data_IF_067094916848
#
_entry.id   IF_067094916848
#
_cell.length_a   1.000
_cell.length_b   1.000
_cell.length_c   1.000
_cell.angle_alpha   90.00
_cell.angle_beta   90.00
_cell.angle_gamma   90.00
#
_symmetry.space_group_name_H-M   'P 1'
#
loop_
_entity.id
_entity.type
_entity.pdbx_description
1 polymer ?
#
# COMPACT_ATOMS: atom_id res chain seq x y z
N UNK A 1 -44.90 -39.73 0.77
CA UNK A 1 -45.42 -38.43 -0.07
C UNK A 1 -44.76 -37.00 0.31
N UNK A 2 -44.86 -35.88 -0.91
CA UNK A 2 -43.96 -35.14 -0.56
C UNK A 2 -44.37 -34.03 0.42
N UNK A 3 -43.46 -33.00 1.54
CA UNK A 3 -43.91 -32.33 2.18
C UNK A 3 -44.04 -30.98 2.17
N UNK A 4 -45.71 -30.81 2.45
CA UNK A 4 -45.95 -29.38 1.84
C UNK A 4 -44.81 -27.95 2.32
N UNK A 5 -45.37 -26.82 1.84
CA UNK A 5 -44.15 -26.21 2.25
C UNK A 5 -44.51 -24.93 3.07
N UNK A 6 -45.52 -25.70 3.63
CA UNK A 6 -45.92 -25.40 5.18
C UNK A 6 -45.26 -26.04 6.54
N UNK A 7 -44.84 -27.24 5.72
CA UNK A 7 -44.51 -28.09 6.91
C UNK A 7 -43.08 -28.35 6.86
N UNK A 8 -42.44 -28.29 5.38
CA UNK A 8 -40.57 -27.60 5.57
C UNK A 8 -40.54 -26.47 5.88
N UNK A 9 -41.71 -25.32 5.55
CA UNK A 9 -40.90 -23.76 6.61
C UNK A 9 -40.93 -23.66 7.50
N UNK A 10 -41.80 -24.56 8.44
CA UNK A 10 -42.14 -24.48 9.67
C UNK A 10 -41.17 -25.81 10.20
N UNK A 11 -40.18 -26.51 10.39
CA UNK A 11 -39.20 -27.53 10.36
C UNK A 11 -38.03 -26.58 10.40
N UNK A 12 -37.89 -25.71 9.21
CA UNK A 12 -36.70 -25.45 8.44
C UNK A 12 -36.39 -23.83 9.43
N UNK A 13 -37.52 -23.30 9.49
CA UNK A 13 -37.83 -21.79 10.64
C UNK A 13 -37.36 -20.68 9.42
N UNK A 14 -38.33 -21.23 8.41
CA UNK A 14 -37.97 -20.05 7.38
C UNK A 14 -39.69 -19.94 6.86
N UNK A 15 -39.79 -18.70 6.20
CA UNK A 15 -41.57 -18.93 5.20
C UNK A 15 -41.80 -19.77 3.86
N UNK A 16 -43.26 -20.29 3.93
CA UNK A 16 -43.33 -20.95 3.29
C UNK A 16 -43.08 -20.84 1.91
N UNK A 17 -43.15 -19.04 1.64
CA UNK A 17 -42.36 -18.31 0.14
C UNK A 17 -41.20 -18.62 0.04
N UNK A 18 -40.42 -18.84 1.27
CA UNK A 18 -38.96 -18.82 1.33
C UNK A 18 -38.87 -20.39 0.53
N UNK A 19 -39.42 -21.64 0.79
CA UNK A 19 -39.84 -23.00 0.61
C UNK A 19 -39.82 -22.90 -0.95
N UNK A 20 -40.87 -22.37 -1.46
CA UNK A 20 -41.19 -22.47 -3.15
C UNK A 20 -40.34 -21.98 -3.63
N UNK A 21 -39.38 -21.09 -3.28
CA UNK A 21 -38.51 -20.63 -3.64
C UNK A 21 -37.06 -21.48 -3.96
N UNK A 22 -37.22 -22.20 -2.85
CA UNK A 22 -35.35 -22.67 -2.51
C UNK A 22 -36.17 -24.49 -3.49
N UNK A 23 -37.69 -24.61 -3.27
CA UNK A 23 -37.96 -26.03 -4.16
C UNK A 23 -37.67 -25.61 -5.75
N UNK A 24 -37.86 -24.73 -6.17
CA UNK A 24 -37.32 -24.18 -7.38
C UNK A 24 -35.69 -23.71 -7.90
N UNK A 25 -35.07 -24.29 -6.82
CA UNK A 25 -33.66 -23.99 -6.61
C UNK A 25 -33.36 -25.53 -6.92
N UNK A 26 -34.17 -26.55 -6.87
CA UNK A 26 -33.73 -27.80 -6.20
C UNK A 26 -33.48 -28.30 -4.71
N UNK A 27 -34.58 -28.09 -3.95
CA UNK A 27 -33.87 -28.45 -2.74
C UNK A 27 -34.73 -29.59 -2.42
N UNK A 28 -34.45 -30.76 -1.94
CA UNK A 28 -36.13 -31.73 -1.91
C UNK A 28 -36.84 -32.04 -1.16
N UNK A 29 -38.05 -32.45 -1.04
CA UNK A 29 -38.59 -32.00 -0.39
C UNK A 29 -39.92 -33.59 0.19
N UNK A 30 -39.01 -35.08 0.07
CA UNK A 30 -39.50 -35.93 0.53
C UNK A 30 -39.36 -35.90 2.23
N UNK A 31 -37.76 -35.33 2.76
CA UNK A 31 -37.88 -35.08 4.45
C UNK A 31 -37.08 -34.23 4.76
N UNK A 32 -37.67 -33.63 5.83
CA UNK A 32 -37.04 -32.61 6.24
C UNK A 32 -35.61 -32.41 6.87
N UNK A 33 -34.81 -33.49 6.67
CA UNK A 33 -33.65 -33.93 6.78
C UNK A 33 -32.62 -33.45 6.10
N UNK A 34 -33.38 -34.67 4.62
CA UNK A 34 -33.04 -33.68 3.54
C UNK A 34 -32.79 -32.35 3.00
N UNK A 35 -33.80 -31.91 3.29
CA UNK A 35 -33.90 -30.28 2.83
C UNK A 35 -32.93 -29.68 3.79
N UNK A 36 -32.58 -29.96 5.24
CA UNK A 36 -31.68 -29.82 6.25
C UNK A 36 -30.54 -29.57 5.93
N UNK A 37 -30.04 -30.93 4.65
CA UNK A 37 -28.73 -31.25 4.62
C UNK A 37 -28.18 -30.59 3.12
N UNK A 38 -28.99 -30.23 2.18
CA UNK A 38 -29.29 -29.85 1.30
C UNK A 38 -28.93 -28.26 1.32
N UNK A 39 -29.77 -27.54 2.25
CA UNK A 39 -29.01 -25.97 2.60
C UNK A 39 -28.01 -25.88 3.31
N UNK A 40 -27.36 -27.13 4.40
CA UNK A 40 -26.43 -27.09 5.10
C UNK A 40 -24.99 -26.98 3.79
N UNK A 41 -25.06 -27.86 2.83
CA UNK A 41 -24.26 -28.13 1.90
C UNK A 41 -24.22 -27.01 1.03
N UNK A 42 -25.10 -26.21 0.73
CA UNK A 42 -25.31 -24.60 -0.14
C UNK A 42 -24.78 -24.04 1.06
N UNK A 43 -24.87 -23.91 2.00
CA UNK A 43 -24.67 -22.51 3.23
C UNK A 43 -22.79 -22.69 3.17
N UNK A 44 -22.64 -23.99 3.44
CA UNK A 44 -20.66 -24.01 3.41
C UNK A 44 -20.28 -23.65 1.96
N UNK A 45 -20.58 -24.09 0.80
CA UNK A 45 -20.05 -23.77 -0.63
C UNK A 45 -20.71 -21.93 -0.21
N UNK A 46 -21.53 -21.49 0.54
CA UNK A 46 -21.18 -19.98 0.10
C UNK A 46 -20.30 -19.51 0.91
N UNK A 47 -20.10 -19.72 2.07
CA UNK A 47 -18.89 -19.58 3.01
C UNK A 47 -17.93 -19.90 2.77
N UNK A 48 -17.51 -21.03 2.14
CA UNK A 48 -16.04 -21.28 1.13
C UNK A 48 -15.49 -20.27 0.07
N UNK A 49 -16.90 -19.28 -0.57
CA UNK A 49 -16.81 -18.89 -1.65
C UNK A 49 -16.85 -17.10 -1.12
N UNK A 50 -16.86 -16.75 0.36
CA UNK A 50 -16.94 -15.55 0.90
C UNK A 50 -15.48 -15.31 0.59
N UNK A 51 -15.28 -13.85 0.20
CA UNK A 51 -13.50 -13.53 0.88
C UNK A 51 -13.26 -13.76 2.29
N UNK A 52 -12.12 -14.46 2.64
CA UNK A 52 -11.78 -14.45 4.02
C UNK A 52 -10.99 -12.87 4.26
N UNK A 53 -11.72 -12.68 5.87
CA UNK A 53 -11.57 -11.64 6.01
C UNK A 53 -9.74 -11.49 6.02
N UNK A 54 -9.73 -10.00 5.79
CA UNK A 54 -8.10 -9.56 5.59
C UNK A 54 -7.27 -9.89 6.71
N UNK A 55 -5.99 -10.69 6.82
CA UNK A 55 -5.56 -10.23 8.62
C UNK A 55 -5.24 -8.99 8.88
N UNK A 56 -5.23 -9.07 10.00
CA UNK A 56 -4.96 -7.37 10.96
C UNK A 56 -3.93 -6.56 10.63
N UNK A 57 -2.96 -7.45 11.04
CA UNK A 57 -1.81 -6.72 10.95
C UNK A 57 -1.36 -6.93 8.96
N UNK A 58 -1.06 -6.07 8.49
CA UNK A 58 -0.60 -5.80 6.94
C UNK A 58 0.79 -5.71 7.12
N UNK A 59 1.27 -6.84 7.11
CA UNK A 59 3.47 -7.20 6.98
C UNK A 59 3.65 -6.42 5.92
N UNK A 60 4.62 -5.84 5.87
CA UNK A 60 4.70 -5.07 4.16
C UNK A 60 5.36 -6.23 2.92
N UNK A 61 5.63 -7.34 3.57
CA UNK A 61 5.21 -8.21 2.59
C UNK A 61 4.00 -8.43 1.99
N UNK A 62 2.66 -8.73 2.84
CA UNK A 62 1.47 -8.69 2.67
C UNK A 62 0.60 -7.49 2.45
N UNK A 63 1.02 -6.45 2.10
CA UNK A 63 0.89 -5.45 1.93
C UNK A 63 1.00 -4.98 0.75
N UNK A 64 2.24 -5.56 -0.12
CA UNK A 64 2.77 -5.73 -1.22
C UNK A 64 2.05 -6.44 -2.05
N UNK A 65 2.33 -7.61 -1.39
CA UNK A 65 1.24 -8.82 -2.16
C UNK A 65 -0.01 -8.47 -2.46
N UNK A 66 -0.73 -8.02 -1.14
CA UNK A 66 -2.16 -7.63 -1.44
C UNK A 66 -2.86 -6.62 -2.48
N UNK A 67 -1.41 -5.64 -2.71
CA UNK A 67 -1.80 -4.76 -3.63
C UNK A 67 -1.47 -5.20 -5.07
N UNK A 68 -0.81 -6.26 -5.35
CA UNK A 68 -0.16 -7.00 -6.66
C UNK A 68 -1.31 -8.07 -7.08
N UNK A 69 -2.39 -8.53 -5.80
CA UNK A 69 -4.03 -9.05 -6.16
C UNK A 69 -4.92 -8.14 -6.78
N UNK A 70 -4.75 -7.12 -5.56
CA UNK A 70 -5.67 -5.85 -6.31
C UNK A 70 -5.37 -5.06 -7.50
N UNK A 71 -4.27 -5.27 -8.01
CA UNK A 71 -4.11 -4.67 -9.33
C UNK A 71 -4.58 -5.91 -10.65
N UNK A 72 -4.65 -6.80 -10.24
CA UNK A 72 -5.26 -8.19 -10.90
C UNK A 72 -6.47 -7.77 -11.29
N UNK A 73 -6.85 -7.41 -10.07
CA UNK A 73 -8.65 -7.86 -9.61
C UNK A 73 -9.22 -6.29 -10.18
N UNK A 74 -8.42 -4.86 -10.20
CA UNK A 74 -8.85 -3.95 -10.94
C UNK A 74 -8.54 -4.18 -12.68
N UNK A 75 -7.46 -4.97 -12.99
CA UNK A 75 -7.32 -5.35 -14.40
C UNK A 75 -8.45 -5.96 -15.01
N UNK A 76 -9.11 -7.17 -14.50
CA UNK A 76 -10.32 -7.63 -14.55
C UNK A 76 -11.35 -7.52 -14.75
N UNK A 77 -11.66 -6.41 -13.70
CA UNK A 77 -12.71 -5.54 -13.62
C UNK A 77 -12.94 -5.12 -14.54
N UNK A 78 -12.12 -4.48 -14.57
CA UNK A 78 -11.81 -3.49 -15.96
C UNK A 78 -12.00 -3.83 -17.42
N UNK A 79 -11.94 -5.15 -17.26
CA UNK A 79 -12.09 -5.58 -19.27
C UNK A 79 -13.52 -6.42 -18.82
N UNK A 80 -14.44 -6.51 -17.88
CA UNK A 80 -15.34 -7.15 -17.56
C UNK A 80 -16.13 -5.92 -18.41
N UNK A 81 -16.27 -4.82 -17.73
CA UNK A 81 -16.65 -3.42 -17.78
C UNK A 81 -16.79 -3.19 -18.95
N UNK A 82 -15.21 -3.12 -19.73
CA UNK A 82 -14.86 -2.82 -21.23
C UNK A 82 -16.02 -3.34 -21.81
N UNK A 83 -15.96 -4.89 -21.98
CA UNK A 83 -16.80 -5.93 -22.29
C UNK A 83 -17.93 -5.69 -22.69
N UNK A 84 -18.87 -5.32 -21.04
CA UNK A 84 -19.87 -4.91 -21.36
C UNK A 84 -20.53 -3.56 -21.94
N UNK A 85 -19.76 -2.67 -21.64
CA UNK A 85 -20.44 -1.44 -22.92
C UNK A 85 -20.10 -1.76 -24.57
N UNK A 86 -18.83 -2.32 -24.79
CA UNK A 86 -18.69 -2.75 -26.22
C UNK A 86 -20.18 -3.81 -26.81
N UNK A 87 -20.67 -4.91 -25.60
CA UNK A 87 -21.51 -5.82 -26.14
C UNK A 87 -22.50 -4.77 -25.81
N UNK A 88 -23.30 -3.91 -25.33
CA UNK A 88 -24.40 -3.22 -24.58
C UNK A 88 -25.16 -3.90 -23.53
N UNK A 89 -24.66 -4.60 -22.80
CA UNK A 89 -25.32 -5.04 -21.54
C UNK A 89 -25.71 -4.05 -20.58
N UNK A 90 -27.25 -3.98 -20.43
CA UNK A 90 -27.91 -3.83 -19.92
C UNK A 90 -27.05 -3.46 -18.16
N UNK A 91 -26.54 -4.23 -17.74
CA UNK A 91 -25.93 -3.92 -16.75
C UNK A 91 -24.57 -3.18 -16.30
N UNK A 92 -24.01 -2.96 -18.17
CA UNK A 92 -22.98 -2.06 -17.51
C UNK A 92 -22.18 -1.24 -16.10
N UNK A 93 -23.81 -0.36 -16.09
CA UNK A 93 -23.52 0.22 -14.47
C UNK A 93 -23.01 -0.49 -13.46
N UNK A 94 -23.42 -1.81 -12.89
CA UNK A 94 -23.11 -2.30 -12.22
C UNK A 94 -21.92 -2.92 -11.76
N UNK A 95 -21.15 -3.22 -13.44
CA UNK A 95 -19.64 -3.66 -13.77
C UNK A 95 -18.64 -2.19 -13.60
N UNK A 96 -19.38 -1.41 -13.96
CA UNK A 96 -18.93 0.35 -13.35
C UNK A 96 -18.58 0.69 -12.17
N UNK A 97 -19.29 0.29 -11.58
CA UNK A 97 -19.60 0.01 -9.96
C UNK A 97 -18.20 -0.54 -9.21
N UNK A 98 -18.55 -1.98 -9.69
CA UNK A 98 -17.44 -3.02 -9.41
C UNK A 98 -15.83 -2.51 -9.69
N UNK A 99 -15.85 -1.83 -10.70
CA UNK A 99 -14.96 -1.47 -11.21
C UNK A 99 -14.00 -0.34 -10.71
N UNK A 100 -15.13 0.71 -10.15
CA UNK A 100 -14.49 1.79 -9.14
C UNK A 100 -14.06 1.86 -7.81
N UNK A 101 -15.18 0.81 -7.38
CA UNK A 101 -14.62 0.05 -5.94
C UNK A 101 -13.54 -0.26 -5.97
N UNK A 102 -13.34 -1.54 -6.44
CA UNK A 102 -12.41 -2.23 -6.81
C UNK A 102 -10.47 -0.61 -6.57
N UNK A 103 -11.08 0.06 -7.89
CA UNK A 103 -9.77 1.06 -8.26
C UNK A 103 -9.30 1.97 -6.82
N UNK A 104 -10.92 2.18 -6.33
CA UNK A 104 -10.97 2.87 -5.23
C UNK A 104 -9.63 2.63 -3.97
N UNK A 105 -10.12 1.01 -3.74
CA UNK A 105 -9.73 0.41 -2.98
C UNK A 105 -8.00 0.04 -2.94
N UNK A 106 -7.85 -0.24 -4.49
CA UNK A 106 -6.15 0.18 -4.86
C UNK A 106 -5.57 1.26 -4.77
N UNK A 107 -6.12 2.34 -4.42
CA UNK A 107 -5.72 3.62 -4.80
C UNK A 107 -4.99 3.53 -2.86
N UNK A 108 -6.25 3.25 -2.07
CA UNK A 108 -6.05 3.77 -0.95
C UNK A 108 -4.90 2.86 -0.23
N UNK A 109 -4.67 1.20 -0.89
CA UNK A 109 -3.87 0.57 -0.21
C UNK A 109 -2.34 0.98 -1.14
N UNK A 110 -2.53 1.63 -1.88
CA UNK A 110 -0.67 2.34 -2.81
C UNK A 110 -0.54 3.26 -1.49
N UNK A 111 -1.48 4.52 -0.90
CA UNK A 111 -1.47 5.70 -0.07
C UNK A 111 -0.54 4.92 0.96
N UNK A 112 -1.14 3.85 1.34
CA UNK A 112 -0.73 3.59 2.83
C UNK A 112 0.70 2.84 2.51
N UNK A 113 0.91 2.10 1.53
CA UNK A 113 2.68 1.64 1.19
C UNK A 113 2.92 3.16 1.07
N UNK A 114 3.01 4.21 0.59
CA UNK A 114 3.83 5.10 0.81
C UNK A 114 3.83 5.82 1.72
N UNK A 115 3.13 5.50 3.12
CA UNK A 115 3.16 6.36 3.89
C UNK A 115 4.06 5.34 4.98
N UNK A 116 3.93 4.22 4.62
CA UNK A 116 4.96 3.41 5.41
C UNK A 116 5.92 3.58 5.33
N UNK A 117 6.36 3.56 3.62
CA UNK A 117 7.30 3.75 3.01
C UNK A 117 8.78 5.27 3.68
N UNK A 118 7.58 6.02 3.89
CA UNK A 118 8.07 7.31 4.89
C UNK A 118 7.89 7.11 5.92
N UNK A 119 7.39 6.30 6.82
CA UNK A 119 7.54 6.37 7.49
C UNK A 119 8.82 5.05 8.60
N UNK A 120 9.18 4.21 7.64
CA UNK A 120 10.33 3.67 7.88
C UNK A 120 11.67 4.25 7.46
N UNK A 121 11.61 5.38 7.48
CA UNK A 121 12.51 6.24 7.43
C UNK A 121 13.42 5.78 5.17
N UNK A 122 12.91 4.52 4.60
CA UNK A 122 13.27 4.49 3.48
C UNK A 122 13.32 5.73 2.34
N UNK A 123 12.49 6.66 2.19
CA UNK A 123 12.37 7.86 2.09
C UNK A 123 12.51 9.23 2.94
N UNK A 124 13.44 10.16 3.00
CA UNK A 124 13.68 11.61 3.41
C UNK A 124 13.23 12.41 1.82
N UNK A 125 12.10 13.87 2.77
CA UNK A 125 11.77 14.45 1.88
C UNK A 125 13.38 15.49 1.26
N UNK A 126 13.29 15.41 -0.40
CA UNK A 126 14.33 15.85 -0.64
C UNK A 126 14.78 17.64 -0.42
N UNK A 127 13.75 18.68 0.55
CA UNK A 127 14.01 19.60 1.26
C UNK A 127 15.26 19.21 2.26
N UNK A 128 14.50 18.20 3.57
CA UNK A 128 15.50 17.62 4.69
C UNK A 128 16.75 17.02 4.43
N UNK A 129 16.42 16.36 3.08
CA UNK A 129 18.30 15.76 2.54
C UNK A 129 18.82 16.97 2.35
N UNK A 130 18.22 17.89 2.03
CA UNK A 130 19.09 19.36 1.07
C UNK A 130 19.60 20.53 2.57
N UNK A 131 18.54 20.53 3.37
CA UNK A 131 18.73 20.74 4.85
C UNK A 131 19.96 19.96 5.38
N UNK A 132 19.99 18.77 5.76
CA UNK A 132 20.87 18.29 6.43
C UNK A 132 22.28 18.09 6.33
N UNK A 133 22.04 17.83 4.38
CA UNK A 133 23.75 18.09 3.62
C UNK A 133 24.52 19.59 3.64
N UNK A 134 23.31 20.73 4.05
CA UNK A 134 23.72 21.85 3.96
C UNK A 134 24.42 22.53 5.43
N UNK A 135 23.71 21.61 6.52
CA UNK A 135 24.12 21.78 7.89
C UNK A 135 25.51 20.88 8.10
N UNK A 136 25.65 19.73 7.18
CA UNK A 136 26.65 19.27 7.50
C UNK A 136 27.90 19.88 7.02
N UNK A 137 27.96 20.44 5.52
CA UNK A 137 28.95 21.04 4.61
C UNK A 137 29.25 22.85 5.82
N UNK A 138 27.90 23.09 6.51
CA UNK A 138 28.50 24.26 6.99
C UNK A 138 29.37 24.42 8.34
N UNK A 139 29.47 22.68 9.05
CA UNK A 139 30.12 22.45 10.03
C UNK A 139 31.63 22.24 9.58
N UNK A 140 31.62 21.45 8.14
CA UNK A 140 33.45 21.37 7.79
C UNK A 140 33.62 22.64 7.48
N UNK A 141 32.75 23.62 6.75
CA UNK A 141 33.31 25.62 6.64
C UNK A 141 33.72 25.89 7.71
N UNK A 142 33.35 25.20 8.62
CA UNK A 142 33.14 26.53 10.13
C UNK A 142 34.33 26.01 10.37
N UNK A 143 34.95 24.43 10.35
CA UNK A 143 36.11 23.99 10.95
C UNK A 143 37.38 24.51 10.35
N UNK A 144 37.09 25.01 9.05
CA UNK A 144 38.12 24.72 7.69
C UNK A 144 38.82 26.55 8.25
N UNK A 145 37.67 27.15 8.58
CA UNK A 145 37.97 28.88 8.82
C UNK A 145 39.04 28.96 10.24
N UNK A 146 38.94 28.06 10.99
CA UNK A 146 39.37 28.13 12.07
C UNK A 146 40.71 27.03 12.38
N UNK A 147 41.08 26.35 11.34
CA UNK A 147 41.95 25.62 10.94
C UNK A 147 43.06 26.43 11.63
N UNK A 148 43.71 27.56 10.58
CA UNK A 148 44.56 27.91 10.55
C UNK A 148 44.90 28.45 11.86
N UNK A 149 43.92 29.07 13.11
CA UNK A 149 43.99 29.30 14.47
C UNK A 149 44.14 28.32 15.62
N UNK A 150 43.66 26.85 15.23
CA UNK A 150 43.69 25.93 16.36
C UNK A 150 44.86 25.15 16.22
N UNK A 151 45.72 25.10 14.89
CA UNK A 151 46.73 24.14 14.72
C UNK A 151 48.16 24.87 14.32
N UNK A 152 48.15 26.28 13.96
CA UNK A 152 49.11 27.13 13.31
C UNK A 152 50.22 26.99 14.51
N UNK A 153 50.19 27.08 15.82
CA UNK A 153 51.73 26.70 16.80
C UNK A 153 52.15 25.33 16.83
N UNK A 154 51.13 24.57 16.52
CA UNK A 154 51.88 23.16 16.53
C UNK A 154 52.80 23.07 15.10
N UNK A 155 52.12 23.19 14.38
CA UNK A 155 52.65 22.88 12.45
C UNK A 155 53.75 24.04 12.40
N UNK A 156 54.28 25.43 13.46
CA UNK A 156 55.25 25.72 13.40
C UNK A 156 56.02 26.40 14.71
N UNK A 157 56.29 26.19 15.59
CA UNK A 157 56.46 26.85 17.29
C UNK A 157 57.53 27.96 16.76
N UNK A 158 58.27 27.82 15.78
CA UNK A 158 58.98 29.18 15.92
C UNK A 158 58.67 30.22 14.90
N UNK A 159 57.51 30.15 14.54
CA UNK A 159 56.96 31.29 13.77
C UNK A 159 55.35 30.70 13.16
N UNK A 160 54.57 30.64 13.74
CA UNK A 160 52.95 30.89 13.67
C UNK A 160 52.49 31.52 12.71
N UNK A 161 53.13 32.44 12.70
CA UNK A 161 52.35 33.66 11.68
C UNK A 161 53.12 32.96 10.27
N UNK A 162 53.72 32.48 10.02
CA UNK A 162 53.97 31.77 8.95
C UNK A 162 53.21 30.39 8.66
N UNK A 163 52.89 30.18 9.48
CA UNK A 163 51.73 28.41 9.56
C UNK A 163 50.44 29.10 9.25
N UNK A 164 49.83 30.22 9.53
CA UNK A 164 48.84 30.71 9.36
C UNK A 164 48.60 31.17 8.20
N UNK A 165 49.51 32.08 7.73
CA UNK A 165 49.79 32.66 5.95
C UNK A 165 49.14 31.47 5.37
N UNK A 166 50.15 30.47 5.26
CA UNK A 166 50.05 29.41 4.47
C UNK A 166 48.72 28.42 4.69
N UNK A 167 48.24 27.75 5.80
CA UNK A 167 47.02 27.53 5.94
C UNK A 167 45.66 28.31 5.87
N UNK A 168 45.47 29.68 5.62
CA UNK A 168 45.00 30.26 5.40
C UNK A 168 44.63 30.35 3.75
N UNK A 169 45.85 30.41 2.99
CA UNK A 169 46.10 30.48 1.82
C UNK A 169 45.25 29.04 1.31
N UNK A 170 45.48 27.59 2.07
CA UNK A 170 45.70 27.05 1.39
C UNK A 170 43.82 26.64 1.49
N UNK A 171 43.59 26.73 2.82
CA UNK A 171 42.45 26.83 3.32
C UNK A 171 41.17 27.73 1.73
N UNK A 172 41.41 29.36 1.73
CA UNK A 172 41.11 29.73 0.98
C UNK A 172 40.62 28.91 -0.87
N UNK A 173 42.54 28.31 -0.94
CA UNK A 173 42.11 27.76 -2.35
C UNK A 173 40.84 26.35 -2.86
N UNK A 174 41.20 25.72 -1.62
CA UNK A 174 40.48 24.28 -1.27
C UNK A 174 38.80 24.40 -1.51
N UNK A 175 38.26 25.89 -0.78
CA UNK A 175 36.93 26.21 -0.59
C UNK A 175 36.54 26.75 -1.94
N UNK A 176 37.77 27.36 -3.00
CA UNK A 176 37.04 27.95 -4.22
C UNK A 176 37.01 26.62 -5.17
N UNK A 177 37.84 25.19 -4.97
CA UNK A 177 37.55 24.28 -5.79
C UNK A 177 36.45 23.33 -5.85
N UNK A 178 35.79 23.30 -4.12
CA UNK A 178 34.99 22.82 -3.67
C UNK A 178 33.56 23.70 -4.27
N UNK A 179 33.50 24.81 -4.38
CA UNK A 179 32.25 25.68 -5.01
C UNK A 179 32.41 25.56 -6.53
N UNK A 180 33.84 25.14 -7.01
CA UNK A 180 32.94 25.17 -8.35
C UNK A 180 32.97 23.49 -9.31
N UNK A 181 33.06 22.82 -8.10
CA UNK A 181 32.51 21.16 -8.32
C UNK A 181 31.07 21.55 -8.49
N UNK A 182 30.17 22.15 -8.26
CA UNK A 182 28.65 22.42 -8.16
C UNK A 182 28.11 23.20 -9.45
N UNK A 183 29.11 23.33 -10.65
CA UNK A 183 28.35 23.85 -11.75
C UNK A 183 28.65 22.63 -12.65
N UNK A 184 28.95 21.40 -12.72
CA UNK A 184 29.02 20.17 -13.51
C UNK A 184 27.21 19.09 -13.24
#
# INVERSE_FOLDING_TARGET
>A
MALTNSELGLALGVTAQRISVLRREGMPTDSVDAARAWREARANVQRAAAPKAAPAQLDDGSLADTIGEHRTLVSRARGVWQAAMEGGDPNQGKYQSSYNASLKTLVALEEEQERRLILTKDFISAKEATEAMRDMTAGIVNRLDKLALDVAEGCNPENPAKAVKVLEAWVRRVKADLSNHDEA
#
